data_IF_829526359155
#
_entry.id   IF_829526359155
#
_cell.length_a   1.000
_cell.length_b   1.000
_cell.length_c   1.000
_cell.angle_alpha   90.00
_cell.angle_beta   90.00
_cell.angle_gamma   90.00
#
_symmetry.space_group_name_H-M   'P 1'
#
loop_
_entity.id
_entity.type
_entity.pdbx_description
1 polymer ?
#
# COMPACT_ATOMS: atom_id res chain seq x y z
N UNK A 1 19.32 5.61 5.67
CA UNK A 1 20.03 5.85 4.55
C UNK A 1 20.03 6.98 4.31
N UNK A 2 20.90 7.86 5.04
CA UNK A 2 21.01 9.08 5.45
C UNK A 2 22.29 9.97 5.64
N UNK A 3 23.20 9.75 4.67
CA UNK A 3 24.20 10.91 5.30
C UNK A 3 25.28 10.89 3.93
N UNK A 4 24.94 10.71 2.79
CA UNK A 4 25.28 10.85 1.39
C UNK A 4 25.44 12.56 1.30
N UNK A 5 24.26 13.11 1.51
CA UNK A 5 23.77 14.67 1.12
C UNK A 5 24.93 15.21 2.38
N UNK A 6 25.42 15.50 3.57
CA UNK A 6 25.65 15.54 4.26
C UNK A 6 27.18 15.75 3.90
N UNK A 7 28.32 14.77 3.39
CA UNK A 7 29.15 14.71 3.15
C UNK A 7 29.56 15.45 1.62
N UNK A 8 28.38 15.82 0.95
CA UNK A 8 28.86 16.71 -0.39
C UNK A 8 28.74 18.18 -0.31
N UNK A 9 27.78 18.17 0.63
CA UNK A 9 27.88 19.66 1.00
C UNK A 9 29.34 20.21 2.48
N UNK A 10 29.95 19.18 2.92
CA UNK A 10 31.10 19.56 3.30
C UNK A 10 31.85 19.67 2.50
N UNK A 11 32.02 18.95 1.65
CA UNK A 11 33.70 18.98 0.44
C UNK A 11 33.69 20.62 -0.40
N UNK A 12 32.33 20.77 -0.78
CA UNK A 12 32.53 21.76 -0.98
C UNK A 12 32.19 23.06 -0.53
N UNK A 13 32.34 23.06 0.78
CA UNK A 13 32.78 24.65 1.43
C UNK A 13 34.04 24.46 2.11
N UNK A 14 35.09 23.06 2.10
CA UNK A 14 35.90 22.94 2.09
C UNK A 14 37.25 23.32 1.29
N UNK A 15 37.02 23.54 0.01
CA UNK A 15 37.49 24.48 -0.83
C UNK A 15 37.91 25.92 -0.83
N UNK A 16 37.87 26.31 0.00
CA UNK A 16 37.65 28.13 0.30
C UNK A 16 38.77 28.39 0.90
N UNK A 17 39.46 27.60 1.78
CA UNK A 17 40.96 28.18 2.62
C UNK A 17 42.43 28.34 2.49
N UNK A 18 42.93 27.68 0.96
CA UNK A 18 43.87 27.91 0.32
C UNK A 18 44.68 28.74 -0.51
N UNK A 19 44.14 30.02 -0.55
CA UNK A 19 45.51 30.68 -0.95
C UNK A 19 45.35 32.19 -0.36
N UNK A 20 46.15 32.21 0.46
CA UNK A 20 46.65 33.82 1.02
C UNK A 20 48.12 33.63 1.89
N UNK A 21 49.16 33.70 0.84
CA UNK A 21 50.59 34.07 0.79
C UNK A 21 51.32 34.10 -0.28
N UNK A 22 51.18 35.17 -0.87
CA UNK A 22 52.37 35.63 -1.63
C UNK A 22 51.59 36.92 -2.30
N UNK A 23 51.77 38.27 -1.37
CA UNK A 23 51.64 39.55 -1.91
C UNK A 23 52.81 40.24 -1.42
N UNK A 24 53.74 40.09 -2.03
CA UNK A 24 54.98 40.89 -2.21
C UNK A 24 55.63 40.65 -3.76
N UNK A 25 56.07 42.06 -4.20
CA UNK A 25 56.65 41.96 -5.45
C UNK A 25 55.60 41.95 -6.65
N UNK A 26 54.67 42.68 -7.40
CA UNK A 26 54.89 43.28 -8.57
C UNK A 26 53.94 44.53 -8.67
N UNK A 27 54.00 45.45 -8.56
CA UNK A 27 53.41 46.61 -8.62
C UNK A 27 54.16 47.18 -9.78
N UNK A 28 53.98 46.38 -10.88
CA UNK A 28 53.54 47.05 -11.98
C UNK A 28 52.96 46.24 -13.24
N UNK A 29 52.00 46.01 -13.17
CA UNK A 29 51.19 45.55 -13.97
C UNK A 29 49.78 45.63 -13.60
N UNK A 30 49.44 46.88 -13.26
CA UNK A 30 47.95 47.03 -13.47
C UNK A 30 47.58 48.21 -14.46
N UNK A 31 47.17 47.49 -15.24
CA UNK A 31 45.79 48.17 -16.18
C UNK A 31 45.35 47.21 -17.35
N UNK A 32 45.91 45.84 -17.42
CA UNK A 32 44.89 44.36 -18.46
C UNK A 32 44.19 44.01 -18.24
N UNK A 33 44.06 43.14 -16.88
CA UNK A 33 43.61 41.70 -16.31
C UNK A 33 42.64 42.14 -15.73
N UNK A 34 41.89 43.59 -15.11
CA UNK A 34 40.69 43.89 -14.43
C UNK A 34 39.07 43.49 -15.22
N UNK A 35 39.20 42.97 -16.74
CA UNK A 35 38.13 42.43 -17.36
C UNK A 35 37.69 40.84 -17.06
N UNK A 36 39.06 40.41 -16.85
CA UNK A 36 38.50 38.90 -17.32
C UNK A 36 38.27 38.34 -15.43
N UNK A 37 38.72 39.13 -14.70
CA UNK A 37 38.14 38.60 -13.14
C UNK A 37 37.01 38.91 -12.76
N UNK A 38 36.59 40.02 -13.17
CA UNK A 38 35.18 40.35 -13.22
C UNK A 38 34.22 39.30 -13.54
N UNK A 39 34.61 38.89 -14.86
CA UNK A 39 33.33 37.95 -15.56
C UNK A 39 33.96 36.42 -15.34
N UNK A 40 34.78 35.79 -14.26
CA UNK A 40 34.68 34.69 -13.93
C UNK A 40 33.63 34.78 -12.83
N UNK A 41 33.26 35.93 -12.01
CA UNK A 41 32.82 35.78 -10.27
C UNK A 41 31.40 36.11 -11.06
N UNK A 42 31.11 36.82 -11.91
CA UNK A 42 29.81 37.00 -12.18
C UNK A 42 29.18 35.15 -12.95
N UNK A 43 29.87 34.56 -14.01
CA UNK A 43 29.17 33.63 -14.15
C UNK A 43 29.25 32.46 -13.28
N UNK A 44 29.99 32.51 -12.51
CA UNK A 44 29.85 31.65 -10.93
C UNK A 44 28.65 32.26 -10.63
N UNK A 45 28.30 33.44 -9.68
CA UNK A 45 26.97 33.99 -9.18
C UNK A 45 25.65 33.26 -10.57
N UNK A 46 25.71 33.26 -11.33
CA UNK A 46 24.88 33.03 -12.38
C UNK A 46 24.20 31.82 -12.23
N UNK A 47 25.84 30.86 -11.89
CA UNK A 47 25.80 29.36 -12.16
C UNK A 47 25.06 29.00 -10.62
N UNK A 48 25.24 29.61 -9.59
CA UNK A 48 24.59 29.08 -8.18
C UNK A 48 23.61 29.60 -8.38
N UNK A 49 23.13 31.02 -8.69
CA UNK A 49 21.63 31.33 -9.01
C UNK A 49 20.45 29.88 -9.76
N UNK A 50 21.08 29.89 -10.80
CA UNK A 50 20.28 28.95 -11.46
C UNK A 50 20.08 27.71 -10.91
N UNK A 51 21.02 27.14 -10.58
CA UNK A 51 20.95 25.95 -9.41
C UNK A 51 20.42 25.94 -8.16
N UNK A 52 20.49 27.65 -7.50
CA UNK A 52 19.22 27.88 -6.63
C UNK A 52 17.35 27.52 -6.88
N UNK A 53 17.79 28.49 -8.13
CA UNK A 53 16.38 28.21 -8.83
C UNK A 53 15.81 27.05 -8.87
N UNK A 54 16.71 26.17 -9.54
CA UNK A 54 16.39 24.75 -9.97
C UNK A 54 15.44 23.76 -8.82
N UNK A 55 16.58 24.08 -7.45
CA UNK A 55 16.87 23.51 -6.32
C UNK A 55 14.90 23.56 -5.73
N UNK A 56 14.95 25.23 -6.07
CA UNK A 56 13.66 25.82 -4.80
C UNK A 56 12.37 24.99 -5.69
N UNK A 57 12.76 25.15 -7.06
CA UNK A 57 11.69 24.75 -8.09
C UNK A 57 11.13 23.14 -7.72
N UNK A 58 12.63 22.20 -7.66
CA UNK A 58 12.60 20.93 -7.18
C UNK A 58 11.81 20.90 -5.88
N UNK A 59 11.74 21.91 -4.78
CA UNK A 59 11.39 21.48 -3.22
C UNK A 59 10.49 22.25 -3.44
N UNK A 60 9.93 23.35 -4.57
CA UNK A 60 8.40 23.38 -3.84
C UNK A 60 7.12 22.49 -4.84
N UNK A 61 7.74 21.83 -6.27
CA UNK A 61 7.08 20.93 -7.02
C UNK A 61 7.01 19.67 -5.93
N UNK A 62 8.13 19.38 -5.30
CA UNK A 62 8.02 17.54 -4.20
C UNK A 62 7.15 18.31 -2.90
N UNK A 63 6.68 19.55 -2.42
CA UNK A 63 5.98 19.63 -1.61
C UNK A 63 4.56 19.86 -1.76
N UNK A 64 4.09 20.42 -3.07
CA UNK A 64 2.93 20.06 -3.88
C UNK A 64 2.62 19.11 -4.03
N UNK A 65 3.63 18.21 -4.73
CA UNK A 65 3.38 16.87 -4.76
C UNK A 65 2.52 15.70 -3.64
N UNK A 66 3.07 16.09 -2.82
CA UNK A 66 3.31 15.49 -1.06
C UNK A 66 1.68 16.00 -0.54
N UNK A 67 1.76 17.36 -0.74
CA UNK A 67 0.42 17.51 -0.32
C UNK A 67 -0.47 17.23 -0.56
N UNK A 68 -1.03 17.07 -2.46
CA UNK A 68 -2.21 16.44 -3.08
C UNK A 68 -2.05 14.93 -2.68
N UNK A 69 -1.05 14.04 -2.63
CA UNK A 69 -1.15 12.71 -2.38
C UNK A 69 -1.80 12.46 -0.92
N UNK A 70 -1.73 13.54 0.30
CA UNK A 70 -2.33 12.80 1.32
C UNK A 70 -3.87 13.19 1.38
N UNK A 71 -4.38 13.87 0.75
CA UNK A 71 -5.96 14.37 0.19
C UNK A 71 -6.60 12.86 -0.43
N UNK A 72 -5.19 12.71 -1.03
CA UNK A 72 -5.96 11.24 -2.29
C UNK A 72 -6.01 10.28 -1.09
N UNK A 73 -4.61 9.77 -0.14
CA UNK A 73 -4.76 8.84 0.68
C UNK A 73 -6.01 9.10 1.34
N UNK A 74 -6.89 9.72 1.86
CA UNK A 74 -8.04 9.76 2.90
C UNK A 74 -8.98 9.05 2.14
N UNK A 75 -9.54 9.42 0.70
CA UNK A 75 -10.36 9.35 -0.40
C UNK A 75 -9.86 8.09 -0.75
N UNK A 76 -9.12 7.31 -1.22
CA UNK A 76 -8.84 5.71 -1.55
C UNK A 76 -8.92 5.24 -0.58
N UNK A 77 -8.39 5.31 0.88
CA UNK A 77 -8.88 4.22 2.03
C UNK A 77 -10.32 4.66 2.61
N UNK A 78 -11.07 5.64 2.43
CA UNK A 78 -12.45 5.56 2.41
C UNK A 78 -13.28 4.79 1.39
N UNK A 79 -12.71 4.88 0.25
CA UNK A 79 -13.43 4.01 -0.75
C UNK A 79 -13.28 2.32 -0.67
N UNK A 80 -11.89 2.17 -0.38
CA UNK A 80 -11.73 0.74 0.05
C UNK A 80 -12.63 0.39 1.30
N UNK A 81 -12.39 0.92 2.31
CA UNK A 81 -13.64 0.85 4.02
C UNK A 81 -14.80 0.52 3.03
N UNK A 82 -14.99 1.80 2.31
CA UNK A 82 -16.59 1.33 1.38
C UNK A 82 -16.80 -0.32 0.84
N UNK A 83 -15.87 -0.57 0.16
CA UNK A 83 -16.15 -1.76 -0.35
C UNK A 83 -15.79 -3.01 0.23
N UNK A 84 -15.12 -2.85 0.99
CA UNK A 84 -14.48 -4.39 2.06
C UNK A 84 -16.28 -3.74 3.12
N UNK A 85 -16.22 -3.56 3.44
CA UNK A 85 -18.01 -3.51 4.20
C UNK A 85 -18.95 -4.37 3.29
N UNK A 86 -19.54 -3.35 1.96
CA UNK A 86 -20.24 -4.24 0.82
C UNK A 86 -19.62 -5.83 1.43
N UNK A 87 -17.99 -5.98 0.47
CA UNK A 87 -17.86 -7.44 -0.10
C UNK A 87 -18.14 -8.27 1.66
N UNK A 88 -18.11 -7.94 2.60
CA UNK A 88 -18.39 -8.05 4.06
C UNK A 88 -19.66 -8.28 4.17
N UNK A 89 -20.88 -7.41 3.86
CA UNK A 89 -22.23 -8.01 4.31
C UNK A 89 -22.58 -9.03 2.97
N UNK A 90 -22.10 -9.01 1.77
CA UNK A 90 -22.82 -9.45 0.98
C UNK A 90 -22.04 -11.37 1.25
N UNK A 91 -20.96 -11.03 1.81
CA UNK A 91 -20.28 -12.44 2.43
C UNK A 91 -21.08 -13.04 3.29
N UNK A 92 -21.39 -12.31 4.91
CA UNK A 92 -22.32 -12.82 5.61
C UNK A 92 -23.63 -13.38 4.97
N UNK A 93 -24.45 -12.41 4.01
CA UNK A 93 -25.94 -13.18 3.10
C UNK A 93 -25.25 -14.62 2.55
N UNK A 94 -24.57 -14.53 1.82
CA UNK A 94 -23.81 -15.73 0.79
C UNK A 94 -23.17 -16.86 1.98
N UNK A 95 -22.97 -16.42 2.95
CA UNK A 95 -22.57 -18.04 4.02
C UNK A 95 -23.85 -18.14 4.77
N UNK A 96 -24.76 -17.83 4.72
CA UNK A 96 -26.14 -18.06 5.12
C UNK A 96 -26.76 -18.80 4.31
N UNK A 97 -27.01 -18.27 2.91
CA UNK A 97 -27.43 -18.54 1.78
C UNK A 97 -27.00 -20.13 1.45
N UNK A 98 -25.68 -20.41 1.38
CA UNK A 98 -24.80 -21.40 1.49
C UNK A 98 -25.24 -22.91 2.50
N UNK A 99 -25.18 -22.39 3.45
CA UNK A 99 -25.98 -23.33 4.76
C UNK A 99 -27.07 -24.04 3.97
N UNK A 100 -27.99 -22.96 4.04
CA UNK A 100 -29.57 -23.44 3.28
C UNK A 100 -29.33 -24.14 2.33
N UNK A 101 -28.93 -23.86 1.04
CA UNK A 101 -28.68 -24.60 -0.32
C UNK A 101 -27.73 -26.21 -0.12
N UNK A 102 -27.11 -26.15 1.36
CA UNK A 102 -26.53 -27.69 1.03
C UNK A 102 -27.31 -29.01 1.55
N UNK A 103 -28.65 -28.79 1.81
CA UNK A 103 -30.06 -29.61 2.04
C UNK A 103 -30.00 -30.19 3.28
N UNK A 104 -31.26 -30.74 3.58
CA UNK A 104 -31.27 -31.31 5.21
C UNK A 104 -30.03 -32.16 5.83
N UNK A 105 -29.79 -31.67 6.81
CA UNK A 105 -28.76 -32.63 7.65
C UNK A 105 -27.47 -31.45 7.86
N UNK A 106 -27.21 -30.95 6.97
CA UNK A 106 -26.18 -30.08 6.95
C UNK A 106 -26.10 -28.46 7.96
N UNK A 107 -25.65 -29.04 8.60
CA UNK A 107 -25.44 -27.82 10.09
C UNK A 107 -24.46 -26.93 10.00
N UNK A 108 -24.58 -25.73 10.77
CA UNK A 108 -23.66 -24.48 10.99
C UNK A 108 -22.87 -25.37 11.31
N UNK A 109 -22.63 -25.94 12.67
CA UNK A 109 -21.31 -26.69 12.84
C UNK A 109 -20.40 -27.28 12.15
N UNK A 110 -20.62 -27.86 10.77
CA UNK A 110 -19.64 -27.71 10.03
C UNK A 110 -18.74 -26.45 9.13
N UNK A 111 -19.57 -25.77 9.75
CA UNK A 111 -18.26 -24.67 8.73
C UNK A 111 -17.31 -23.83 10.14
N UNK A 112 -17.33 -24.57 11.26
CA UNK A 112 -16.19 -24.66 12.43
C UNK A 112 -15.12 -25.82 12.21
N UNK A 113 -15.43 -26.46 11.03
CA UNK A 113 -14.53 -28.19 11.30
C UNK A 113 -13.03 -27.47 10.28
N UNK A 114 -12.03 -28.12 10.95
CA UNK A 114 -10.97 -28.31 10.74
C UNK A 114 -10.52 -28.51 9.71
N UNK A 115 -10.27 -27.96 8.36
CA UNK A 115 -9.92 -27.86 7.03
C UNK A 115 -8.30 -27.62 6.83
N UNK A 116 -7.71 -28.29 6.01
CA UNK A 116 -5.91 -28.11 6.02
C UNK A 116 -6.31 -26.93 4.59
N UNK A 117 -4.93 -26.18 4.40
CA UNK A 117 -4.65 -25.54 3.31
C UNK A 117 -5.51 -23.84 3.07
N UNK A 118 -6.45 -23.98 4.02
CA UNK A 118 -7.21 -22.63 4.11
C UNK A 118 -6.29 -21.50 4.59
N UNK A 119 -6.32 -20.50 3.82
CA UNK A 119 -5.53 -19.45 4.75
C UNK A 119 -5.74 -19.19 5.90
N UNK A 120 -5.17 -18.39 6.35
CA UNK A 120 -5.39 -17.53 8.00
C UNK A 120 -5.96 -16.22 7.92
N UNK A 121 -6.95 -15.90 8.37
CA UNK A 121 -7.86 -14.87 8.11
C UNK A 121 -6.95 -13.34 9.02
N UNK A 122 -6.21 -13.98 9.98
CA UNK A 122 -5.28 -13.02 10.80
C UNK A 122 -4.09 -12.06 9.75
N UNK A 123 -4.60 -10.73 9.90
CA UNK A 123 -3.37 -9.92 9.61
C UNK A 123 -2.04 -10.01 10.22
N UNK A 124 -1.08 -10.04 9.64
CA UNK A 124 0.44 -10.08 9.91
C UNK A 124 1.10 -8.84 9.80
N UNK A 125 2.35 -8.56 10.21
CA UNK A 125 3.25 -7.52 10.24
C UNK A 125 3.26 -6.45 11.02
N UNK A 126 4.13 -5.88 11.54
CA UNK A 126 4.46 -4.33 12.32
C UNK A 126 4.08 -3.41 11.55
N UNK A 127 4.83 -3.18 10.59
CA UNK A 127 4.84 -2.25 9.95
C UNK A 127 3.45 -1.77 9.00
N UNK A 128 2.90 -0.60 8.85
CA UNK A 128 1.60 -0.67 7.90
C UNK A 128 2.10 -0.90 6.14
N UNK A 129 2.88 -1.25 6.19
CA UNK A 129 3.14 -1.58 4.55
C UNK A 129 3.50 -3.60 4.63
N UNK A 130 4.28 -3.66 5.79
CA UNK A 130 4.02 -5.38 5.49
C UNK A 130 1.89 -5.83 6.51
N UNK A 131 1.36 -4.54 7.06
CA UNK A 131 0.10 -5.06 7.02
C UNK A 131 -0.78 -5.14 6.07
N UNK A 132 -0.31 -4.14 4.61
CA UNK A 132 -1.43 -3.81 3.86
C UNK A 132 -0.89 -5.24 2.51
N UNK A 133 0.50 -5.23 2.73
CA UNK A 133 0.93 -6.47 2.04
C UNK A 133 0.07 -8.12 2.40
N UNK A 134 0.32 -7.83 3.81
CA UNK A 134 -0.70 -9.15 4.44
C UNK A 134 -1.98 -9.50 3.63
N UNK A 135 -2.69 -8.18 3.73
CA UNK A 135 -4.33 -8.59 3.40
C UNK A 135 -4.23 -8.60 1.92
N UNK A 136 -3.17 -8.38 1.40
CA UNK A 136 -3.15 -8.54 -0.39
C UNK A 136 -3.00 -9.65 -0.38
N UNK A 137 -2.16 -10.63 0.17
CA UNK A 137 -1.33 -11.56 -0.03
C UNK A 137 -2.87 -12.82 0.56
N UNK A 138 -3.33 -12.30 1.32
CA UNK A 138 -4.56 -13.23 2.15
C UNK A 138 -5.74 -13.08 1.15
N UNK A 139 -5.76 -12.08 1.00
CA UNK A 139 -6.96 -11.68 -0.34
C UNK A 139 -7.01 -12.71 -1.20
N UNK A 140 -5.27 -12.44 -2.30
CA UNK A 140 -5.17 -13.15 -3.50
C UNK A 140 -5.45 -14.69 -3.19
N UNK A 141 -4.62 -15.21 -2.07
CA UNK A 141 -5.26 -16.70 -1.64
C UNK A 141 -6.66 -17.22 -1.53
N UNK A 142 -7.30 -16.26 -0.65
CA UNK A 142 -8.54 -17.14 -0.28
C UNK A 142 -9.82 -16.17 -2.31
N UNK A 143 -9.33 -15.52 -2.87
CA UNK A 143 -9.68 -15.64 -3.92
C UNK A 143 -10.12 -16.91 -5.01
N UNK A 144 -8.80 -17.78 -4.97
CA UNK A 144 -8.41 -19.42 -5.46
C UNK A 144 -9.26 -20.52 -4.63
N UNK A 145 -9.03 -20.28 -3.60
CA UNK A 145 -10.34 -20.80 -2.59
C UNK A 145 -11.83 -20.27 -3.25
N UNK A 146 -12.32 -19.72 -3.31
CA UNK A 146 -13.61 -18.85 -3.55
C UNK A 146 -14.10 -19.26 -4.76
N UNK A 147 -12.57 -19.65 -6.11
CA UNK A 147 -12.86 -19.97 -7.29
C UNK A 147 -13.05 -21.43 -7.08
N UNK A 148 -12.51 -22.68 -6.38
CA UNK A 148 -12.71 -24.12 -6.36
C UNK A 148 -14.28 -23.80 -5.57
N UNK A 149 -14.34 -23.48 -4.89
CA UNK A 149 -16.52 -23.56 -4.31
C UNK A 149 -16.95 -22.93 -5.16
N UNK A 150 -16.95 -22.52 -5.93
CA UNK A 150 -17.67 -21.78 -6.96
C UNK A 150 -18.01 -23.03 -7.96
N UNK A 151 -16.47 -23.39 -8.53
CA UNK A 151 -16.77 -25.28 -9.42
C UNK A 151 -16.98 -26.22 -8.83
N UNK A 152 -16.95 -26.37 -7.22
CA UNK A 152 -17.98 -27.13 -6.56
C UNK A 152 -19.08 -27.51 -6.74
N UNK A 153 -20.15 -25.87 -6.35
CA UNK A 153 -21.01 -25.73 -6.39
C UNK A 153 -21.96 -25.46 -7.67
N UNK A 154 -21.16 -25.41 -8.73
CA UNK A 154 -21.59 -26.27 -10.31
C UNK A 154 -21.68 -27.36 -10.93
N UNK A 155 -21.37 -28.06 -9.87
CA UNK A 155 -21.49 -29.31 -9.86
C UNK A 155 -22.50 -29.99 -9.51
N UNK A 156 -22.52 -29.30 -8.34
CA UNK A 156 -24.14 -29.28 -7.53
C UNK A 156 -25.12 -28.74 -7.17
N UNK A 157 -25.36 -27.43 -8.18
CA UNK A 157 -26.10 -26.52 -7.83
C UNK A 157 -26.56 -26.46 -9.47
N UNK A 158 -28.13 -26.51 -9.46
CA UNK A 158 -28.68 -25.92 -10.57
C UNK A 158 -28.43 -24.56 -11.30
N UNK A 159 -27.94 -24.15 -12.24
CA UNK A 159 -27.57 -23.39 -13.37
C UNK A 159 -28.16 -21.94 -12.70
N UNK A 160 -29.11 -22.00 -12.35
CA UNK A 160 -30.19 -20.63 -12.47
C UNK A 160 -30.39 -20.55 -10.58
N UNK A 161 -29.39 -21.41 -9.92
CA UNK A 161 -29.46 -20.96 -8.16
C UNK A 161 -28.81 -20.00 -7.56
N UNK A 162 -29.70 -19.32 -6.88
CA UNK A 162 -29.47 -18.08 -6.10
C UNK A 162 -27.98 -17.89 -5.38
N UNK A 163 -27.59 -19.46 -5.28
CA UNK A 163 -26.10 -19.83 -4.50
C UNK A 163 -25.00 -18.82 -5.60
N UNK A 164 -25.50 -19.59 -6.97
CA UNK A 164 -24.51 -19.58 -8.01
C UNK A 164 -24.28 -18.01 -7.85
N UNK A 165 -25.85 -17.20 -8.30
CA UNK A 165 -25.32 -15.96 -8.65
C UNK A 165 -24.60 -14.80 -7.36
N UNK A 166 -24.99 -15.12 -6.54
CA UNK A 166 -24.15 -14.85 -4.78
C UNK A 166 -22.58 -14.86 -5.04
N UNK A 167 -22.15 -15.89 -5.35
CA UNK A 167 -21.32 -16.55 -5.35
C UNK A 167 -20.18 -15.69 -6.09
N UNK A 168 -20.67 -15.73 -7.27
CA UNK A 168 -19.96 -14.84 -8.87
C UNK A 168 -20.07 -13.42 -8.28
N UNK A 169 -20.98 -12.95 -7.75
CA UNK A 169 -21.17 -11.43 -7.39
C UNK A 169 -20.15 -11.29 -6.16
N UNK A 170 -20.04 -12.14 -4.81
CA UNK A 170 -18.99 -11.95 -3.51
C UNK A 170 -17.80 -12.45 -4.12
N UNK A 171 -17.02 -13.04 -5.18
CA UNK A 171 -15.81 -13.16 -6.00
C UNK A 171 -15.95 -11.86 -6.95
N UNK A 172 -16.60 -11.09 -7.78
CA UNK A 172 -16.24 -10.08 -8.46
C UNK A 172 -16.18 -8.89 -7.76
N UNK A 173 -16.54 -8.82 -6.49
CA UNK A 173 -16.24 -7.61 -5.03
C UNK A 173 -14.98 -7.87 -4.70
N UNK A 174 -14.55 -8.86 -4.37
CA UNK A 174 -13.57 -9.21 -3.76
C UNK A 174 -11.96 -9.01 -4.64
N UNK A 175 -12.03 -9.73 -6.09
CA UNK A 175 -11.08 -9.32 -7.29
C UNK A 175 -11.32 -7.66 -6.99
N UNK A 176 -12.27 -6.63 -7.11
CA UNK A 176 -12.46 -5.21 -6.86
C UNK A 176 -11.24 -4.80 -6.51
N UNK A 177 -12.07 -5.28 -4.89
CA UNK A 177 -11.18 -5.13 -3.54
C UNK A 177 -9.62 -5.14 -3.65
N UNK A 178 -9.29 -6.47 -4.45
CA UNK A 178 -8.13 -6.64 -4.06
C UNK A 178 -7.46 -5.56 -5.50
N UNK A 179 -8.27 -5.36 -6.53
CA UNK A 179 -7.52 -4.36 -7.54
C UNK A 179 -6.93 -2.87 -6.24
N UNK A 180 -7.75 -2.76 -5.64
CA UNK A 180 -7.66 -1.72 -4.52
C UNK A 180 -6.90 -1.46 -3.66
N UNK A 181 -6.49 -2.50 -3.53
CA UNK A 181 -5.38 -2.47 -2.42
C UNK A 181 -4.49 -2.26 -3.31
N UNK A 182 -3.74 -3.33 -4.01
CA UNK A 182 -2.53 -3.37 -5.07
C UNK A 182 -2.36 -2.10 -5.23
N UNK A 183 -3.14 -1.23 -5.95
CA UNK A 183 -3.10 0.00 -6.05
C UNK A 183 -2.87 1.38 -4.51
N UNK A 184 -3.78 1.07 -3.76
CA UNK A 184 -3.29 1.75 -2.69
C UNK A 184 -2.27 1.42 -2.05
N UNK A 185 -1.59 0.20 -2.03
CA UNK A 185 -0.26 -0.08 -1.85
C UNK A 185 1.00 0.73 -2.77
N UNK A 186 0.67 0.42 -4.00
CA UNK A 186 1.46 1.08 -4.65
C UNK A 186 1.75 2.65 -4.48
N UNK A 187 0.76 3.27 -4.20
CA UNK A 187 0.91 4.77 -4.21
C UNK A 187 1.37 4.85 -3.07
N UNK A 188 1.36 4.46 -1.61
CA UNK A 188 1.79 4.59 -0.88
C UNK A 188 3.04 4.37 -0.21
N UNK A 189 3.77 3.23 -1.29
CA UNK A 189 4.78 2.56 -1.32
C UNK A 189 5.38 2.17 -2.56
N UNK A 190 5.98 3.18 -3.12
CA UNK A 190 5.85 3.21 -4.93
C UNK A 190 7.23 2.69 -4.60
N UNK A 191 8.77 2.83 -3.90
CA UNK A 191 9.66 2.01 -3.75
C UNK A 191 10.05 0.75 -3.32
N UNK A 192 8.38 -0.35 -3.06
CA UNK A 192 8.40 -1.56 -2.13
C UNK A 192 7.65 -2.15 -3.27
N UNK A 193 7.57 -3.51 -3.73
CA UNK A 193 7.84 -4.47 -4.17
C UNK A 193 6.19 -4.64 -3.58
N UNK A 194 5.34 -5.20 -4.09
CA UNK A 194 4.58 -6.03 -3.27
C UNK A 194 5.06 -7.74 -3.19
N UNK A 195 5.03 -8.16 -1.98
CA UNK A 195 5.32 -9.45 -2.01
C UNK A 195 4.60 -10.80 -2.76
N UNK A 196 4.85 -12.19 -3.88
CA UNK A 196 3.79 -12.70 -4.02
C UNK A 196 3.74 -13.27 -2.83
N UNK A 197 2.30 -14.18 -2.94
CA UNK A 197 2.35 -15.14 -1.81
C UNK A 197 3.09 -16.11 -1.35
N UNK A 198 3.34 -15.88 -0.31
CA UNK A 198 4.85 -16.83 0.39
C UNK A 198 4.65 -18.40 0.88
N UNK A 199 3.34 -18.97 -0.06
CA UNK A 199 3.23 -19.95 0.03
C UNK A 199 3.12 -20.93 -1.37
N UNK A 200 3.63 -20.80 -2.48
CA UNK A 200 3.66 -21.25 -3.75
C UNK A 200 2.06 -21.40 -4.15
N UNK A 201 1.74 -22.02 -5.15
CA UNK A 201 0.33 -22.16 -5.15
C UNK A 201 -0.14 -22.66 -3.96
N UNK A 202 -1.31 -21.61 -3.16
CA UNK A 202 -2.15 -22.17 -2.29
C UNK A 202 -2.60 -23.31 -2.59
N UNK A 203 -2.10 -24.23 -1.81
CA UNK A 203 -2.49 -25.91 -1.93
C UNK A 203 -4.00 -25.70 -1.78
N UNK A 204 -4.25 -26.10 -2.77
CA UNK A 204 -6.24 -26.58 -2.98
C UNK A 204 -5.37 -28.26 -2.51
N UNK A 205 -6.97 -27.88 -1.30
CA UNK A 205 -7.28 -29.85 -0.82
C UNK A 205 -7.20 -30.53 -2.32
N UNK A 206 -6.86 -31.81 -2.14
CA UNK A 206 -7.25 -32.82 -3.35
C UNK A 206 -8.64 -32.93 -3.21
N UNK A 207 -8.74 -33.85 -4.69
CA UNK A 207 -9.95 -34.50 -4.87
C UNK A 207 -11.08 -35.14 -3.51
N UNK A 208 -12.16 -34.80 -3.51
CA UNK A 208 -13.41 -34.48 -1.93
C UNK A 208 -14.20 -35.27 -2.42
N UNK A 209 -14.84 -36.06 -2.20
CA UNK A 209 -16.10 -36.10 -1.65
C UNK A 209 -17.54 -35.31 -2.04
N UNK A 210 -18.56 -35.25 -1.92
CA UNK A 210 -19.54 -34.38 -2.21
C UNK A 210 -19.49 -33.37 -1.20
N UNK A 211 -19.84 -34.25 0.37
CA UNK A 211 -19.98 -33.47 1.25
C UNK A 211 -18.72 -33.01 2.36
N UNK A 212 -17.36 -33.90 1.97
CA UNK A 212 -16.56 -32.90 2.27
C UNK A 212 -16.41 -31.43 1.38
N UNK A 213 -16.71 -31.32 0.00
CA UNK A 213 -16.67 -30.14 -0.74
C UNK A 213 -17.34 -28.63 -0.19
N UNK A 214 -19.01 -29.56 0.50
CA UNK A 214 -19.73 -28.63 1.12
C UNK A 214 -19.38 -28.07 2.58
N UNK A 215 -18.71 -29.12 3.15
CA UNK A 215 -17.89 -28.59 4.80
C UNK A 215 -16.80 -27.30 4.06
N UNK A 216 -15.59 -27.99 2.94
CA UNK A 216 -15.30 -27.02 2.94
C UNK A 216 -15.29 -25.78 2.24
N UNK A 217 -16.34 -25.75 1.36
CA UNK A 217 -16.69 -24.30 0.68
C UNK A 217 -17.46 -23.57 2.06
N UNK A 218 -18.03 -24.15 3.14
CA UNK A 218 -18.36 -23.33 4.07
C UNK A 218 -17.48 -23.18 5.07
N UNK A 219 -16.50 -23.53 5.46
CA UNK A 219 -15.37 -23.15 6.15
C UNK A 219 -14.34 -21.90 5.09
N UNK A 220 -14.42 -22.25 4.12
CA UNK A 220 -13.87 -20.99 3.19
C UNK A 220 -14.43 -19.79 3.73
N UNK A 221 -16.01 -19.91 2.95
CA UNK A 221 -17.14 -18.95 3.61
C UNK A 221 -16.84 -17.88 4.35
N UNK A 222 -17.11 -18.88 5.76
CA UNK A 222 -16.56 -18.66 7.23
C UNK A 222 -15.65 -18.03 7.48
N UNK A 223 -14.11 -18.16 7.01
CA UNK A 223 -12.88 -17.73 7.08
C UNK A 223 -12.82 -16.61 6.52
N UNK A 224 -13.28 -16.74 5.14
CA UNK A 224 -12.97 -15.37 4.12
C UNK A 224 -14.17 -14.37 4.92
N UNK A 225 -15.26 -14.40 5.31
CA UNK A 225 -16.03 -13.44 6.07
C UNK A 225 -15.16 -13.50 7.62
N UNK A 226 -14.37 -13.87 8.22
CA UNK A 226 -13.08 -13.41 9.17
C UNK A 226 -12.38 -12.29 9.11
N UNK A 227 -11.28 -12.85 7.58
CA UNK A 227 -10.52 -11.80 7.17
C UNK A 227 -11.44 -10.82 6.82
N UNK A 228 -12.63 -10.35 6.10
CA UNK A 228 -12.90 -9.28 5.72
C UNK A 228 -13.12 -8.47 6.92
N UNK A 229 -13.52 -8.96 8.19
CA UNK A 229 -13.92 -8.18 9.45
C UNK A 229 -12.43 -7.56 10.07
N UNK A 230 -11.49 -8.66 9.87
CA UNK A 230 -9.68 -8.32 10.26
C UNK A 230 -10.19 -7.07 9.68
N UNK A 231 -10.04 -7.38 8.11
CA UNK A 231 -9.54 -6.23 7.36
C UNK A 231 -10.13 -4.89 7.37
N UNK A 232 -11.45 -4.89 8.30
CA UNK A 232 -12.29 -3.63 8.30
C UNK A 232 -11.83 -2.81 9.35
N UNK A 233 -11.09 -3.83 10.76
CA UNK A 233 -10.55 -3.42 11.94
C UNK A 233 -9.34 -2.93 11.35
N UNK A 234 -8.72 -3.02 10.65
CA UNK A 234 -7.22 -2.93 9.84
C UNK A 234 -7.25 -1.65 9.63
N UNK A 235 -7.87 -1.37 9.01
CA UNK A 235 -8.06 -0.13 8.08
C UNK A 235 -8.21 1.21 9.08
N UNK A 236 -9.17 0.88 9.91
CA UNK A 236 -9.33 1.96 10.95
C UNK A 236 -8.09 2.35 11.45
N UNK A 237 -6.93 1.54 12.06
CA UNK A 237 -5.44 1.40 12.66
C UNK A 237 -4.50 2.07 11.29
N UNK A 238 -4.85 1.65 9.87
CA UNK A 238 -4.21 2.54 8.82
C UNK A 238 -4.33 3.56 8.99
N UNK A 239 -5.74 4.37 9.09
CA UNK A 239 -5.80 5.44 8.88
C UNK A 239 -5.42 6.21 9.67
N UNK A 240 -5.07 6.27 10.38
CA UNK A 240 -4.32 7.36 11.50
C UNK A 240 -3.07 7.20 11.44
N UNK A 241 -1.93 5.83 11.08
CA UNK A 241 -0.39 6.11 10.72
C UNK A 241 -0.31 6.41 9.28
N UNK A 242 -1.11 6.01 8.26
CA UNK A 242 -0.49 6.43 7.36
C UNK A 242 -0.94 7.72 6.71
N UNK A 243 -2.42 7.82 6.84
CA UNK A 243 -3.08 9.18 5.91
C UNK A 243 -3.64 9.99 7.47
N UNK A 244 -2.70 10.19 8.35
CA UNK A 244 -2.76 10.94 9.09
C UNK A 244 -1.94 12.91 8.66
N UNK A 245 -3.11 13.48 8.87
CA UNK A 245 -3.16 15.11 9.25
C UNK A 245 -1.69 15.31 9.80
N UNK A 246 -0.65 16.13 9.93
CA UNK A 246 0.11 16.58 10.87
C UNK A 246 -0.74 17.54 11.24
N UNK A 247 -1.04 17.65 12.60
CA UNK A 247 -1.88 18.78 13.20
C UNK A 247 -0.68 19.79 12.44
N UNK A 248 -1.06 21.19 12.17
CA UNK A 248 -0.54 22.15 12.40
C UNK A 248 0.22 22.64 13.90
N UNK A 249 1.78 22.62 13.78
CA UNK A 249 2.05 22.93 15.45
C UNK A 249 1.24 24.39 15.19
N UNK A 250 0.32 24.23 16.33
CA UNK A 250 0.46 25.43 16.21
C UNK A 250 1.97 26.59 17.44
N UNK A 251 2.40 27.17 16.08
CA UNK A 251 3.10 28.07 16.52
C UNK A 251 3.12 28.92 18.05
N UNK A 252 3.15 28.32 18.93
CA UNK A 252 3.29 28.85 20.04
C UNK A 252 4.01 30.48 20.23
N UNK A 253 2.79 31.41 20.05
CA UNK A 253 3.05 32.88 20.30
C UNK A 253 4.37 32.82 21.13
N UNK A 254 5.88 32.73 21.01
CA UNK A 254 6.80 32.93 21.79
C UNK A 254 6.78 34.99 21.62
N UNK A 255 6.23 35.11 22.19
CA UNK A 255 6.35 36.37 22.21
C UNK A 255 5.65 37.57 23.45
N UNK A 256 5.98 36.89 24.55
CA UNK A 256 5.28 38.35 25.71
C UNK A 256 6.32 38.74 26.59
#
# INVERSE_FOLDING_TARGET
MTNVWFLFFKEVLKQRDYDKSTQLDCEKQRRMNGHVKKMRFQRFLETAATLLYFLLLLAVYSSTSVAASRNQCGKDLRQTLKLTNLVYRETVALTKLYVASQGDGFQQGFCKASVSGIPDPNISGLEPSERIASIYTQLQAFLLHLKQVQEQQENLQPPTSQLLDQLTKVTAYSKRLLVRIKAFYSVLFPNLPLPEPAGGPTTLPPAQNVFQQKVYGCVVLTTYKKLLLNISKERKTLKSKVCGTRRPMNTMNFFR
#
